data_IF_562278624912
#
_entry.id   IF_562278624912
#
_cell.length_a   1.000
_cell.length_b   1.000
_cell.length_c   1.000
_cell.angle_alpha   90.00
_cell.angle_beta   90.00
_cell.angle_gamma   90.00
#
_symmetry.space_group_name_H-M   'P 1'
#
loop_
_entity.id
_entity.type
_entity.pdbx_description
1 polymer ?
#
# COMPACT_ATOMS: atom_id res chain seq x y z
N UNK A 1 23.21 -31.61 -5.50
CA UNK A 1 23.96 -30.88 -4.77
C UNK A 1 23.47 -30.58 -3.31
N UNK A 2 24.70 -31.41 -2.21
CA UNK A 2 24.59 -31.58 -1.10
C UNK A 2 24.46 -29.86 -0.41
N UNK A 3 24.14 -29.42 0.91
CA UNK A 3 24.21 -28.22 1.10
C UNK A 3 24.89 -28.11 2.48
N UNK A 4 26.19 -28.33 2.16
CA UNK A 4 26.93 -27.94 3.44
C UNK A 4 27.63 -26.74 4.08
N UNK A 5 26.88 -25.59 3.30
CA UNK A 5 26.99 -24.37 4.09
C UNK A 5 25.92 -23.51 4.78
N UNK A 6 26.15 -23.55 6.26
CA UNK A 6 25.07 -23.06 7.14
C UNK A 6 25.26 -21.79 7.33
N UNK A 7 24.42 -20.84 7.09
CA UNK A 7 24.50 -19.32 7.23
C UNK A 7 23.48 -19.48 8.80
N UNK A 8 24.01 -18.92 9.93
CA UNK A 8 23.03 -18.14 10.98
C UNK A 8 23.03 -16.63 11.10
N UNK A 9 22.10 -15.89 10.96
CA UNK A 9 21.85 -14.61 10.90
C UNK A 9 20.80 -14.19 12.18
N UNK A 10 21.45 -13.10 13.02
CA UNK A 10 21.21 -12.44 14.34
C UNK A 10 20.98 -11.30 14.32
N UNK A 11 19.55 -10.84 14.31
CA UNK A 11 19.51 -9.48 14.28
C UNK A 11 18.98 -9.41 15.62
N UNK A 12 19.27 -8.59 16.46
CA UNK A 12 19.44 -7.82 18.34
C UNK A 12 18.69 -6.67 18.17
N UNK A 13 17.69 -6.17 19.05
CA UNK A 13 16.68 -5.54 18.86
C UNK A 13 16.57 -4.93 20.61
N UNK A 14 17.10 -3.77 20.64
CA UNK A 14 16.46 -2.72 22.06
C UNK A 14 15.50 -3.08 22.89
N UNK A 15 15.26 -4.00 22.93
CA UNK A 15 13.97 -4.37 23.29
C UNK A 15 14.08 -5.76 24.75
N UNK A 16 13.24 -5.75 25.73
CA UNK A 16 13.45 -7.08 26.81
C UNK A 16 12.34 -8.38 26.26
N UNK A 17 11.09 -7.76 26.37
CA UNK A 17 10.11 -8.85 25.52
C UNK A 17 10.82 -9.55 24.93
N UNK A 18 10.06 -11.22 25.29
CA UNK A 18 10.84 -12.27 24.17
C UNK A 18 9.70 -13.12 23.64
N UNK A 19 8.24 -12.10 23.50
CA UNK A 19 7.25 -12.89 23.05
C UNK A 19 7.73 -13.08 21.94
N UNK A 20 6.90 -14.22 21.09
CA UNK A 20 6.94 -15.05 19.77
C UNK A 20 5.98 -14.46 18.57
N UNK A 21 6.52 -14.18 17.52
CA UNK A 21 5.77 -13.11 16.90
C UNK A 21 6.00 -14.02 15.87
N UNK A 22 7.01 -15.09 15.39
CA UNK A 22 6.55 -15.98 14.41
C UNK A 22 7.87 -17.38 14.69
N UNK A 23 7.37 -18.55 14.24
CA UNK A 23 8.27 -19.68 14.41
C UNK A 23 8.13 -20.43 12.68
N UNK A 24 8.85 -20.83 12.11
CA UNK A 24 8.16 -21.73 10.97
C UNK A 24 9.37 -21.50 9.77
N UNK A 25 9.25 -22.62 8.90
CA UNK A 25 10.33 -22.81 7.60
C UNK A 25 9.85 -22.05 6.57
N UNK A 26 10.23 -21.12 5.65
CA UNK A 26 10.02 -20.05 4.89
C UNK A 26 10.49 -20.39 3.88
N UNK A 27 9.85 -20.48 2.30
CA UNK A 27 10.89 -20.31 1.30
C UNK A 27 11.90 -19.18 1.04
N UNK A 28 12.65 -19.21 0.55
CA UNK A 28 14.03 -18.14 -0.06
C UNK A 28 13.92 -17.81 -1.42
N UNK A 29 14.29 -16.94 -1.96
CA UNK A 29 14.92 -16.69 -3.43
C UNK A 29 15.49 -17.38 -4.33
N UNK A 30 15.16 -18.26 -5.37
CA UNK A 30 15.53 -18.93 -6.30
C UNK A 30 15.27 -20.22 -6.30
N UNK A 31 14.58 -21.21 -4.95
CA UNK A 31 14.24 -22.44 -4.99
C UNK A 31 12.53 -22.62 -4.66
N UNK A 32 12.13 -23.31 -4.65
CA UNK A 32 10.98 -23.79 -4.53
C UNK A 32 10.61 -24.93 -3.49
N UNK A 33 12.29 -26.04 -3.10
CA UNK A 33 12.14 -27.22 -2.94
C UNK A 33 12.92 -27.22 -1.17
N UNK A 34 13.80 -25.77 -1.19
CA UNK A 34 14.13 -25.64 0.37
C UNK A 34 13.79 -24.33 1.31
N UNK A 35 14.13 -24.52 2.23
CA UNK A 35 13.37 -23.72 3.21
C UNK A 35 14.38 -23.05 4.33
N UNK A 36 14.22 -22.32 5.10
CA UNK A 36 14.76 -21.24 5.66
C UNK A 36 13.97 -21.37 7.26
N UNK A 37 14.86 -21.55 8.39
CA UNK A 37 14.09 -21.80 9.56
C UNK A 37 14.47 -20.29 9.64
N UNK A 38 13.01 -19.69 10.15
CA UNK A 38 13.13 -18.41 11.06
C UNK A 38 12.44 -18.32 12.64
N UNK A 39 12.81 -17.37 13.51
CA UNK A 39 12.42 -17.12 14.56
C UNK A 39 12.37 -15.93 14.79
N UNK A 40 11.18 -15.40 15.17
CA UNK A 40 10.92 -13.78 15.23
C UNK A 40 10.58 -13.80 16.67
N UNK A 41 11.16 -13.28 17.39
CA UNK A 41 10.84 -12.49 18.57
C UNK A 41 10.85 -11.18 18.70
N UNK A 42 10.13 -10.54 20.13
CA UNK A 42 10.43 -8.98 20.12
C UNK A 42 11.62 -8.32 20.51
N UNK A 43 12.58 -8.91 20.92
CA UNK A 43 13.72 -8.57 20.96
C UNK A 43 14.82 -9.54 20.14
N UNK A 44 14.48 -9.84 19.18
CA UNK A 44 15.34 -10.77 18.22
C UNK A 44 15.13 -11.68 16.62
N UNK A 45 15.70 -11.18 15.55
CA UNK A 45 15.27 -12.68 14.47
C UNK A 45 16.49 -13.43 14.42
N UNK A 46 15.99 -14.67 14.09
CA UNK A 46 17.10 -15.87 13.97
C UNK A 46 16.45 -16.15 12.55
N UNK A 47 17.48 -16.19 11.65
CA UNK A 47 17.64 -16.88 10.45
C UNK A 47 18.23 -17.77 10.39
N UNK A 48 18.34 -19.34 10.16
CA UNK A 48 19.22 -20.21 9.94
C UNK A 48 19.20 -21.04 8.65
N UNK A 49 19.73 -20.64 7.92
CA UNK A 49 20.01 -20.95 6.24
C UNK A 49 20.93 -22.40 5.85
N UNK A 50 20.28 -22.97 4.85
CA UNK A 50 21.61 -23.64 4.14
C UNK A 50 21.53 -23.27 2.34
N UNK A 51 23.23 -23.28 1.83
CA UNK A 51 23.37 -23.61 0.84
C UNK A 51 24.52 -24.16 0.06
N UNK A 52 24.14 -24.40 -1.40
CA UNK A 52 25.07 -25.23 -2.01
C UNK A 52 26.66 -24.69 -1.99
N UNK A 53 26.54 -22.96 -2.52
CA UNK A 53 27.46 -22.52 -2.69
C UNK A 53 28.08 -21.48 -1.82
N UNK A 54 29.04 -21.12 -1.80
CA UNK A 54 29.40 -20.36 0.10
C UNK A 54 29.75 -19.13 -0.64
N UNK A 55 28.71 -18.33 -0.27
CA UNK A 55 28.82 -16.71 -0.06
C UNK A 55 29.40 -15.92 0.57
N UNK A 56 30.00 -14.91 0.14
CA UNK A 56 31.03 -13.90 1.09
C UNK A 56 30.39 -13.02 1.83
N UNK A 57 30.02 -12.57 2.94
CA UNK A 57 29.68 -12.32 4.39
C UNK A 57 29.27 -11.18 4.43
N UNK A 58 30.40 -10.30 3.70
CA UNK A 58 30.84 -9.16 2.99
C UNK A 58 29.39 -8.32 2.25
N UNK A 59 29.08 -9.36 1.27
CA UNK A 59 27.77 -8.62 0.06
C UNK A 59 26.61 -9.43 0.68
N UNK A 60 25.98 -9.43 1.92
CA UNK A 60 25.15 -10.11 2.85
C UNK A 60 23.72 -9.16 3.24
N UNK A 61 24.99 -7.90 2.72
CA UNK A 61 24.67 -6.39 3.47
C UNK A 61 23.56 -5.42 2.24
N UNK A 62 24.40 -5.80 0.99
CA UNK A 62 23.93 -4.84 0.27
C UNK A 62 23.70 -5.26 -1.46
N UNK A 63 23.95 -6.91 -1.33
CA UNK A 63 23.61 -7.55 -2.65
C UNK A 63 22.07 -7.81 -2.41
N UNK A 64 21.18 -6.88 -3.53
CA UNK A 64 20.07 -6.96 -3.19
C UNK A 64 19.31 -8.32 -4.18
N UNK A 65 20.30 -9.13 -5.05
CA UNK A 65 19.79 -10.63 -5.40
C UNK A 65 20.38 -11.72 -4.61
N UNK A 66 20.69 -11.38 -3.06
CA UNK A 66 20.83 -12.87 -2.47
C UNK A 66 19.86 -12.81 -1.98
N UNK A 67 19.87 -14.02 -1.98
CA UNK A 67 18.70 -14.89 -1.16
C UNK A 67 18.74 -14.44 0.52
N UNK A 68 20.12 -14.34 0.64
CA UNK A 68 20.05 -14.20 2.50
C UNK A 68 19.76 -12.59 2.80
N UNK A 69 20.02 -11.92 1.99
CA UNK A 69 19.53 -10.38 2.16
C UNK A 69 18.03 -10.16 1.73
N UNK A 70 17.73 -10.96 1.22
CA UNK A 70 15.87 -10.99 1.00
C UNK A 70 15.68 -11.38 1.80
N UNK A 71 16.32 -12.66 2.93
CA UNK A 71 15.48 -13.04 3.61
C UNK A 71 15.34 -11.86 5.00
N UNK A 72 16.72 -11.37 5.27
CA UNK A 72 16.52 -10.39 5.70
C UNK A 72 15.90 -9.26 6.33
N UNK A 73 15.31 -8.62 4.43
CA UNK A 73 14.29 -7.37 4.60
C UNK A 73 12.85 -8.05 4.61
N UNK A 74 12.94 -9.23 4.17
CA UNK A 74 11.37 -9.86 4.63
C UNK A 74 11.07 -10.04 5.82
N UNK A 75 12.45 -10.58 6.96
CA UNK A 75 12.26 -10.31 8.48
C UNK A 75 11.80 -9.35 9.15
N UNK A 76 12.91 -8.35 8.86
CA UNK A 76 12.49 -7.33 8.93
C UNK A 76 11.17 -5.84 8.65
N UNK A 77 10.68 -6.60 7.46
CA UNK A 77 9.10 -5.78 7.11
C UNK A 77 8.32 -6.60 7.38
N UNK A 78 8.20 -7.73 8.12
CA UNK A 78 7.18 -8.69 8.98
C UNK A 78 7.29 -8.13 10.71
N UNK A 79 8.43 -8.06 10.78
CA UNK A 79 8.87 -7.52 12.32
C UNK A 79 8.29 -6.47 12.58
N UNK A 80 8.40 -5.63 12.25
CA UNK A 80 8.10 -4.21 11.59
C UNK A 80 6.19 -4.01 11.93
N UNK A 81 6.12 -5.01 10.91
CA UNK A 81 4.50 -4.71 10.79
C UNK A 81 3.92 -5.76 11.57
N UNK A 82 4.38 -6.25 12.56
CA UNK A 82 3.65 -7.20 13.68
C UNK A 82 3.86 -6.41 15.11
N UNK A 83 4.70 -5.68 14.77
CA UNK A 83 5.03 -4.69 16.19
C UNK A 83 4.39 -3.23 16.22
N UNK A 84 4.46 -2.68 14.92
CA UNK A 84 3.86 -1.71 14.54
C UNK A 84 4.21 -0.08 15.19
N UNK A 85 5.71 -0.63 15.69
CA UNK A 85 6.16 0.60 16.10
C UNK A 85 7.93 0.78 15.59
N UNK A 86 8.78 1.17 15.80
CA UNK A 86 10.02 1.58 15.95
C UNK A 86 10.86 1.09 17.64
N UNK A 87 11.65 -0.52 17.10
CA UNK A 87 12.17 -0.89 17.83
C UNK A 87 14.17 -0.69 17.62
N UNK A 88 14.84 -0.20 18.33
CA UNK A 88 16.10 -0.08 17.47
C UNK A 88 17.01 -1.32 17.30
N UNK A 89 17.42 -1.60 16.42
CA UNK A 89 18.39 -2.60 15.99
C UNK A 89 19.77 -2.67 16.35
N UNK A 90 20.32 -2.85 17.31
CA UNK A 90 21.26 -2.99 18.20
C UNK A 90 22.66 -4.12 17.60
N UNK A 91 22.43 -4.94 17.05
CA UNK A 91 23.53 -5.21 16.25
C UNK A 91 23.12 -6.30 14.93
N UNK A 92 23.55 -6.84 14.13
CA UNK A 92 23.25 -7.48 12.87
C UNK A 92 24.91 -8.53 12.87
N UNK A 93 24.25 -10.08 13.34
CA UNK A 93 25.54 -10.85 13.13
C UNK A 93 25.25 -12.09 12.12
N UNK A 94 26.24 -12.16 11.20
CA UNK A 94 25.97 -13.65 9.89
C UNK A 94 27.34 -14.16 10.45
N UNK A 95 26.92 -15.43 10.64
CA UNK A 95 28.01 -16.29 10.70
C UNK A 95 27.71 -17.84 9.53
N UNK A 96 28.88 -17.83 8.94
CA UNK A 96 29.06 -19.43 7.96
C UNK A 96 29.60 -20.22 8.79
N UNK A 97 29.03 -21.45 8.92
CA UNK A 97 29.64 -22.88 8.95
C UNK A 97 29.62 -23.91 8.02
N UNK A 98 30.79 -24.22 8.27
CA UNK A 98 30.90 -25.62 6.92
C UNK A 98 31.33 -26.89 7.82
N UNK A 99 30.39 -28.26 7.90
CA UNK A 99 30.61 -29.54 8.40
C UNK A 99 30.23 -29.36 9.66
N UNK A 100 29.48 -28.23 10.75
CA UNK A 100 29.49 -27.84 11.83
C UNK A 100 30.41 -26.91 12.91
N UNK A 101 31.50 -26.88 11.60
CA UNK A 101 32.86 -25.99 12.30
C UNK A 101 32.20 -24.45 11.72
N UNK A 102 32.74 -23.67 12.72
CA UNK A 102 32.32 -21.98 12.37
C UNK A 102 34.17 -21.81 11.50
N UNK A 103 33.10 -21.19 10.33
CA UNK A 103 34.70 -20.27 9.29
C UNK A 103 34.49 -19.12 9.46
N UNK A 104 33.47 -18.66 9.82
CA UNK A 104 33.69 -16.67 9.06
C UNK A 104 32.24 -16.53 10.19
N UNK A 105 32.61 -15.23 10.40
CA UNK A 105 31.63 -14.54 10.88
C UNK A 105 31.66 -12.82 10.62
N UNK A 106 30.79 -12.19 10.58
CA UNK A 106 30.48 -10.80 10.08
C UNK A 106 29.64 -10.41 11.15
N UNK A 107 29.67 -8.75 11.88
CA UNK A 107 29.01 -7.99 12.29
C UNK A 107 28.70 -6.52 11.99
N UNK A 108 27.77 -6.05 12.03
CA UNK A 108 27.39 -4.89 12.23
C UNK A 108 26.84 -4.51 13.08
N UNK A 109 27.21 -3.08 13.51
CA UNK A 109 27.00 -2.74 15.19
C UNK A 109 26.40 -1.52 14.73
N UNK A 110 25.50 -1.10 16.25
CA UNK A 110 24.83 -0.13 15.83
C UNK A 110 24.87 1.41 15.10
N UNK A 111 26.07 1.78 15.14
CA UNK A 111 26.48 2.79 14.19
C UNK A 111 27.21 1.98 13.02
N UNK A 112 26.95 1.37 12.24
CA UNK A 112 27.24 0.84 10.64
C UNK A 112 26.30 0.61 10.28
N UNK A 113 24.11 0.70 11.31
CA UNK A 113 23.06 -0.03 10.77
C UNK A 113 22.78 1.28 10.12
N UNK A 114 22.14 1.54 8.87
CA UNK A 114 20.95 2.41 8.69
C UNK A 114 19.65 2.21 8.85
N UNK A 115 19.18 2.13 9.69
CA UNK A 115 18.10 1.57 10.33
C UNK A 115 16.66 2.40 9.14
N UNK A 116 15.49 1.51 9.03
CA UNK A 116 14.89 2.16 7.99
C UNK A 116 13.85 3.24 7.86
N UNK A 117 13.64 2.97 9.63
CA UNK A 117 12.54 3.54 10.62
C UNK A 117 13.56 4.40 11.53
N UNK A 118 12.38 5.62 11.58
CA UNK A 118 12.76 6.61 12.72
C UNK A 118 11.49 6.27 14.17
N UNK A 119 12.20 6.68 15.33
CA UNK A 119 11.69 6.55 16.28
C UNK A 119 10.76 6.81 16.88
N UNK A 120 9.75 7.84 15.78
CA UNK A 120 8.71 8.30 15.56
C UNK A 120 7.54 7.63 14.67
N UNK A 121 7.82 6.13 14.10
CA UNK A 121 6.77 5.52 13.52
C UNK A 121 6.29 4.68 14.34
N UNK A 122 5.61 4.93 13.80
CA UNK A 122 4.23 4.08 14.33
C UNK A 122 3.27 3.79 13.64
N UNK A 123 2.21 2.49 13.29
CA UNK A 123 1.34 2.11 12.75
C UNK A 123 -0.06 2.61 13.27
N UNK A 124 -1.23 3.62 12.24
CA UNK A 124 -2.63 4.00 13.28
C UNK A 124 -3.31 2.97 13.10
N UNK A 125 -3.35 1.88 12.11
CA UNK A 125 -3.91 0.47 11.98
C UNK A 125 -3.25 -0.20 12.71
N UNK A 126 -3.77 -1.60 12.34
CA UNK A 126 -3.08 -3.16 13.11
C UNK A 126 -3.79 -4.09 11.86
N UNK A 127 -2.43 -5.19 11.50
CA UNK A 127 -2.36 -6.11 10.65
C UNK A 127 -3.31 -7.51 11.51
N UNK A 128 -3.88 -8.17 11.19
CA UNK A 128 -3.92 -9.45 11.41
C UNK A 128 -3.15 -10.34 10.98
N UNK A 129 -2.95 -11.34 11.94
CA UNK A 129 -1.00 -11.67 11.86
C UNK A 129 -0.99 -12.59 11.07
N UNK A 130 -2.38 -14.00 10.95
CA UNK A 130 -2.59 -14.81 9.81
C UNK A 130 -1.89 -13.99 8.08
N UNK A 131 -2.69 -12.67 8.55
CA UNK A 131 -2.72 -12.24 6.98
C UNK A 131 -1.29 -11.36 6.69
N UNK A 132 -0.33 -11.32 7.12
CA UNK A 132 0.87 -10.82 7.40
C UNK A 132 1.91 -11.88 6.89
N UNK A 133 1.27 -13.49 7.17
CA UNK A 133 2.36 -14.19 7.01
C UNK A 133 2.30 -14.60 5.23
N UNK A 134 1.57 -14.12 4.60
CA UNK A 134 1.49 -14.49 2.97
C UNK A 134 3.20 -13.81 2.57
N UNK A 135 3.70 -12.52 3.18
CA UNK A 135 5.09 -11.77 3.12
C UNK A 135 5.78 -13.00 3.06
N UNK A 136 6.00 -14.09 3.85
CA UNK A 136 7.01 -14.80 3.82
C UNK A 136 7.09 -16.04 3.14
N UNK A 137 5.85 -16.31 1.94
CA UNK A 137 5.84 -16.77 1.10
C UNK A 137 6.97 -16.02 -0.30
N UNK A 138 7.30 -17.13 -1.17
CA UNK A 138 8.06 -16.53 -2.41
C UNK A 138 6.94 -16.56 -3.64
N UNK A 139 5.92 -16.53 -3.42
CA UNK A 139 4.67 -16.33 -4.11
C UNK A 139 4.63 -15.12 -4.62
N UNK A 140 3.96 -14.91 -5.53
CA UNK A 140 3.59 -13.35 -6.70
C UNK A 140 2.95 -12.54 -5.65
N UNK A 141 1.64 -12.97 -5.38
CA UNK A 141 1.13 -12.59 -3.66
C UNK A 141 1.86 -12.07 -2.90
N UNK A 142 2.62 -13.08 -2.55
CA UNK A 142 3.43 -12.55 -1.12
C UNK A 142 4.97 -11.64 -1.48
N UNK A 143 5.29 -11.71 -2.44
CA UNK A 143 5.91 -10.32 -3.59
C UNK A 143 5.60 -8.86 -3.32
N UNK A 144 3.92 -9.11 -3.91
CA UNK A 144 3.19 -7.93 -4.22
C UNK A 144 2.64 -7.14 -3.02
N UNK A 145 2.65 -8.12 -1.79
CA UNK A 145 1.87 -7.72 -0.35
C UNK A 145 3.43 -6.98 0.32
N UNK A 146 4.71 -8.17 0.36
CA UNK A 146 5.74 -7.95 0.95
C UNK A 146 6.34 -6.27 0.09
N UNK A 147 5.98 -5.84 -0.88
CA UNK A 147 6.29 -4.63 -1.78
C UNK A 147 5.65 -3.61 -1.27
N UNK A 148 4.41 -4.28 -1.02
CA UNK A 148 3.32 -3.11 -0.42
C UNK A 148 3.52 -2.62 0.93
N UNK A 149 3.63 -3.52 2.09
CA UNK A 149 3.95 -3.36 3.32
C UNK A 149 5.74 -2.25 3.14
N UNK A 150 6.33 -3.10 2.33
CA UNK A 150 7.66 -1.55 2.67
C UNK A 150 7.76 -0.21 2.15
N UNK A 151 6.53 -0.27 1.23
CA UNK A 151 6.34 1.08 1.03
C UNK A 151 4.98 1.70 2.26
N UNK A 152 4.40 1.09 2.77
CA UNK A 152 3.65 1.37 3.49
C UNK A 152 4.27 1.60 5.14
N UNK A 153 5.53 1.49 5.30
CA UNK A 153 6.50 1.25 6.52
C UNK A 153 7.26 2.57 6.14
N UNK A 154 7.61 2.86 4.85
CA UNK A 154 8.37 4.20 4.42
C UNK A 154 7.38 5.60 4.64
N UNK A 155 6.10 5.12 3.88
CA UNK A 155 4.65 6.31 4.06
C UNK A 155 4.54 6.80 5.65
N UNK A 156 4.84 5.66 6.77
CA UNK A 156 4.44 6.21 8.16
C UNK A 156 5.90 6.47 8.73
N UNK A 157 6.65 6.25 7.83
CA UNK A 157 8.76 7.50 8.31
C UNK A 157 8.38 8.67 7.28
N UNK A 158 7.53 9.12 6.67
CA UNK A 158 7.37 10.37 5.78
C UNK A 158 6.77 11.76 7.24
N UNK A 159 7.83 12.63 7.17
CA UNK A 159 6.82 13.82 7.93
C UNK A 159 6.24 14.76 6.40
N UNK A 160 6.65 14.88 5.14
CA UNK A 160 6.33 15.29 4.13
C UNK A 160 4.82 14.66 3.90
N UNK A 161 3.48 15.61 3.63
CA UNK A 161 2.12 14.68 3.03
C UNK A 161 2.58 14.63 1.52
N UNK A 162 3.24 15.07 0.80
CA UNK A 162 3.21 14.14 -0.46
C UNK A 162 3.70 13.31 -0.55
N UNK A 163 5.08 13.16 0.02
CA UNK A 163 6.20 12.04 -0.11
C UNK A 163 5.08 10.72 0.12
N UNK A 164 4.41 11.50 1.76
CA UNK A 164 3.49 10.11 2.08
C UNK A 164 2.53 9.61 1.37
N UNK A 165 1.95 10.51 0.44
CA UNK A 165 1.15 10.53 -0.02
C UNK A 165 1.20 9.61 -1.34
N UNK A 166 2.61 9.96 -1.94
CA UNK A 166 3.39 8.84 -3.23
C UNK A 166 4.20 7.57 -2.80
N UNK A 167 4.09 7.60 -1.48
CA UNK A 167 4.14 5.88 -0.57
C UNK A 167 3.53 5.25 -0.42
N UNK A 168 2.35 6.24 0.00
CA UNK A 168 1.20 5.08 -0.18
C UNK A 168 0.49 4.78 -1.29
N UNK A 169 0.23 5.52 -2.26
CA UNK A 169 0.51 5.01 -3.44
C UNK A 169 1.06 3.93 -3.67
N UNK A 170 2.96 4.21 -3.91
CA UNK A 170 3.72 2.77 -4.48
C UNK A 170 3.35 1.41 -3.37
N UNK A 171 2.31 1.91 -2.36
CA UNK A 171 2.13 0.66 -1.63
C UNK A 171 0.53 -0.08 -1.74
N UNK A 172 0.16 0.98 -2.44
CA UNK A 172 -1.52 0.56 -2.98
C UNK A 172 -1.14 -0.32 -4.42
N UNK A 173 -0.16 -0.01 -5.13
CA UNK A 173 0.04 -0.07 -6.69
C UNK A 173 0.23 -1.70 -6.93
N UNK A 174 1.48 -2.52 -6.35
CA UNK A 174 0.86 -3.82 -6.27
C UNK A 174 0.19 -5.10 -5.89
N UNK A 175 -0.86 -4.28 -4.80
CA UNK A 175 -2.41 -4.77 -4.28
C UNK A 175 -3.58 -4.65 -5.38
N UNK A 176 -3.54 -3.64 -6.18
CA UNK A 176 -4.80 -3.36 -7.19
C UNK A 176 -4.09 -4.14 -8.44
N UNK A 177 -2.81 -4.38 -8.55
CA UNK A 177 -2.40 -5.46 -9.82
C UNK A 177 -2.76 -7.07 -9.48
N UNK A 178 -2.24 -7.04 -7.82
CA UNK A 178 -2.92 -8.46 -7.35
C UNK A 178 -4.16 -8.90 -7.57
N UNK A 179 -5.40 -7.90 -7.15
CA UNK A 179 -6.52 -8.13 -7.15
C UNK A 179 -7.06 -7.98 -8.68
N UNK A 180 -6.52 -7.23 -9.48
CA UNK A 180 -7.25 -7.19 -11.18
C UNK A 180 -6.62 -8.45 -12.07
N UNK A 181 -5.42 -8.93 -11.67
CA UNK A 181 -4.91 -9.68 -12.74
C UNK A 181 -4.82 -9.73 -13.95
N UNK A 182 -5.51 -8.19 -15.09
CA UNK A 182 -5.84 -7.40 -15.98
C UNK A 182 -4.20 -6.52 -16.52
N UNK A 183 -4.40 -6.79 -18.21
CA UNK A 183 -3.37 -6.40 -18.49
C UNK A 183 -2.97 -4.58 -18.08
N UNK A 184 -4.24 -3.93 -18.55
CA UNK A 184 -4.19 -2.52 -18.16
C UNK A 184 -4.15 -2.14 -16.65
N UNK A 185 -3.92 -0.46 -16.31
CA UNK A 185 -4.02 -0.21 -15.68
C UNK A 185 -5.28 -0.30 -14.48
N UNK A 186 -6.14 0.64 -15.88
CA UNK A 186 -7.52 0.50 -15.85
C UNK A 186 -8.13 -0.39 -15.13
N UNK A 187 -8.62 -1.37 -16.43
CA UNK A 187 -8.99 -2.24 -15.98
C UNK A 187 -8.69 -2.88 -14.53
N UNK A 188 -7.42 -3.28 -13.98
CA UNK A 188 -7.06 -3.60 -12.42
C UNK A 188 -8.11 -2.96 -11.66
N UNK A 189 -8.06 -1.23 -12.03
CA UNK A 189 -8.60 -0.64 -11.12
C UNK A 189 -10.05 -0.52 -11.05
N UNK A 190 -10.81 -1.90 -12.15
CA UNK A 190 -12.44 -2.13 -12.35
C UNK A 190 -12.42 -2.82 -11.78
N UNK A 191 -11.76 -3.90 -11.98
CA UNK A 191 -12.05 -4.98 -10.81
C UNK A 191 -11.46 -5.01 -9.23
N UNK A 192 -10.87 -4.49 -9.33
CA UNK A 192 -10.70 -3.79 -7.53
C UNK A 192 -12.02 -3.18 -7.14
N UNK A 193 -12.47 -2.35 -7.90
CA UNK A 193 -13.68 -1.96 -7.38
C UNK A 193 -14.83 -3.03 -7.25
N UNK A 194 -14.65 -3.58 -8.28
CA UNK A 194 -15.98 -5.06 -8.20
C UNK A 194 -15.39 -5.85 -6.58
N UNK A 195 -14.32 -6.27 -6.57
CA UNK A 195 -13.83 -6.59 -5.36
C UNK A 195 -13.70 -5.90 -3.98
N UNK A 196 -13.42 -4.45 -4.07
CA UNK A 196 -14.45 -3.88 -2.91
C UNK A 196 -16.00 -3.50 -2.68
N UNK A 197 -16.42 -3.52 -3.66
CA UNK A 197 -17.63 -3.79 -3.86
C UNK A 197 -18.48 -4.94 -3.13
N UNK A 198 -18.25 -6.05 -3.09
CA UNK A 198 -18.08 -7.55 -2.97
C UNK A 198 -18.07 -7.98 -1.48
N UNK A 199 -16.69 -7.21 -1.24
CA UNK A 199 -16.19 -7.58 0.26
C UNK A 199 -16.35 -6.15 0.92
N UNK A 200 -17.48 -5.58 1.14
CA UNK A 200 -17.62 -4.04 1.96
C UNK A 200 -17.45 -4.30 3.53
N UNK A 201 -17.88 -5.00 3.82
CA UNK A 201 -17.60 -5.59 5.28
C UNK A 201 -16.19 -5.87 5.59
N UNK A 202 -14.85 -6.01 5.15
CA UNK A 202 -13.94 -5.92 5.55
C UNK A 202 -12.84 -4.26 5.25
N UNK A 203 -14.03 -3.65 4.75
CA UNK A 203 -13.36 -2.15 4.71
C UNK A 203 -13.59 -1.31 6.31
N UNK A 204 -13.08 -2.06 7.58
CA UNK A 204 -13.30 -1.89 8.40
C UNK A 204 -12.96 -0.53 9.22
N UNK A 205 -11.65 -0.32 8.77
CA UNK A 205 -10.67 0.77 9.24
C UNK A 205 -11.06 1.91 8.40
N UNK A 206 -11.52 1.73 7.05
CA UNK A 206 -11.71 2.89 6.14
C UNK A 206 -13.21 3.82 5.90
N UNK A 207 -14.06 2.51 6.01
CA UNK A 207 -15.55 2.97 6.74
C UNK A 207 -15.81 4.21 7.06
N UNK A 208 -15.74 4.32 8.22
CA UNK A 208 -15.32 5.40 9.01
C UNK A 208 -14.78 6.62 9.16
N UNK A 209 -13.88 6.65 8.09
CA UNK A 209 -13.25 7.86 7.66
C UNK A 209 -14.02 8.61 6.13
N UNK A 210 -15.20 8.18 6.03
CA UNK A 210 -16.21 8.32 5.06
C UNK A 210 -17.59 8.19 5.26
N UNK A 211 -17.85 7.91 6.59
CA UNK A 211 -19.29 7.61 6.94
C UNK A 211 -20.28 8.85 7.70
N UNK A 212 -19.64 9.53 8.13
CA UNK A 212 -19.37 10.79 8.61
C UNK A 212 -19.52 11.94 7.57
N UNK A 213 -18.79 11.82 6.68
CA UNK A 213 -18.37 13.24 5.70
C UNK A 213 -20.02 13.80 4.87
N UNK A 214 -20.43 14.79 5.26
CA UNK A 214 -20.89 15.37 4.27
C UNK A 214 -21.04 15.72 2.77
N UNK A 215 -21.93 15.92 2.07
CA UNK A 215 -21.04 16.31 0.79
C UNK A 215 -20.44 17.48 0.44
N UNK A 216 -20.51 18.56 1.35
CA UNK A 216 -19.21 20.00 1.88
C UNK A 216 -18.25 19.55 2.00
N UNK A 217 -17.79 18.50 2.94
CA UNK A 217 -16.78 17.83 4.26
C UNK A 217 -16.14 16.78 2.47
N UNK A 218 -17.01 16.26 1.99
CA UNK A 218 -16.59 15.30 0.94
C UNK A 218 -16.02 16.00 -0.27
N UNK A 219 -16.58 16.96 -0.41
CA UNK A 219 -16.65 17.88 -2.08
C UNK A 219 -15.62 19.17 -2.18
N UNK A 220 -15.67 19.65 -0.98
CA UNK A 220 -14.34 21.00 -0.71
C UNK A 220 -12.40 20.77 -0.87
N UNK A 221 -12.49 19.34 -0.32
CA UNK A 221 -10.92 19.17 -0.07
C UNK A 221 -10.33 18.98 -1.90
N UNK A 222 -11.33 18.78 -2.66
CA UNK A 222 -11.06 18.11 -3.56
C UNK A 222 -11.05 18.84 -5.20
N UNK A 223 -9.91 18.81 -6.31
CA UNK A 223 -10.03 19.60 -7.43
C UNK A 223 -10.93 19.08 -8.21
N UNK A 224 -12.59 18.42 -7.84
CA UNK A 224 -13.21 17.74 -8.72
C UNK A 224 -13.15 17.97 -10.12
N UNK A 225 -13.50 19.52 -10.11
CA UNK A 225 -13.93 19.90 -11.76
C UNK A 225 -12.61 20.07 -12.19
N UNK A 226 -11.95 19.67 -11.85
CA UNK A 226 -9.99 19.56 -12.33
C UNK A 226 -9.87 17.72 -12.78
N UNK A 227 -10.78 17.41 -12.33
CA UNK A 227 -10.78 15.53 -12.34
C UNK A 227 -11.64 15.57 -13.84
N UNK A 228 -12.19 16.00 -13.73
CA UNK A 228 -13.81 16.02 -14.46
C UNK A 228 -13.35 16.35 -15.98
N UNK A 229 -12.78 17.43 -15.68
CA UNK A 229 -12.25 18.39 -17.02
C UNK A 229 -10.99 17.45 -17.41
N UNK A 230 -9.97 16.68 -16.73
CA UNK A 230 -9.09 16.06 -17.12
C UNK A 230 -9.37 14.61 -17.82
N UNK A 231 -10.07 13.86 -17.31
CA UNK A 231 -10.85 12.48 -17.32
C UNK A 231 -11.54 12.51 -18.58
N UNK A 232 -12.39 13.67 -18.76
CA UNK A 232 -13.44 13.50 -20.04
C UNK A 232 -13.12 15.18 -21.01
N UNK A 233 -11.90 15.09 -21.65
CA UNK A 233 -11.73 16.65 -22.07
C UNK A 233 -12.48 17.14 -23.14
N UNK A 234 -13.38 15.71 -24.14
CA UNK A 234 -13.80 16.50 -25.44
C UNK A 234 -15.58 15.36 -25.48
N UNK A 235 -16.17 15.77 -26.12
CA UNK A 235 -17.22 14.93 -26.57
C UNK A 235 -17.40 14.04 -26.80
N UNK A 236 -15.88 13.50 -27.64
CA UNK A 236 -16.02 11.79 -27.48
C UNK A 236 -16.22 10.90 -26.28
N UNK A 237 -15.85 11.62 -24.96
CA UNK A 237 -15.95 11.05 -24.18
C UNK A 237 -17.11 10.79 -23.26
N UNK A 238 -18.26 11.95 -23.87
CA UNK A 238 -19.47 12.25 -23.03
C UNK A 238 -20.16 10.97 -22.32
N UNK A 239 -19.71 9.09 -23.32
CA UNK A 239 -20.32 8.05 -22.95
C UNK A 239 -19.61 7.50 -21.47
N UNK A 240 -18.20 8.15 -21.41
CA UNK A 240 -17.55 7.34 -20.66
C UNK A 240 -17.95 8.03 -19.22
N UNK A 241 -17.93 10.03 -19.41
CA UNK A 241 -18.42 10.62 -18.57
C UNK A 241 -20.07 10.57 -18.00
N UNK A 242 -21.18 9.90 -18.90
CA UNK A 242 -22.12 9.95 -18.56
C UNK A 242 -21.89 7.74 -16.98
N UNK A 243 -21.63 7.08 -18.17
CA UNK A 243 -20.90 6.06 -17.24
C UNK A 243 -20.36 6.32 -15.89
N UNK A 244 -19.85 7.25 -15.48
CA UNK A 244 -18.73 7.63 -14.13
C UNK A 244 -19.95 8.15 -13.29
N UNK A 245 -20.99 8.78 -13.65
CA UNK A 245 -21.87 9.46 -12.83
C UNK A 245 -22.72 8.31 -12.79
N UNK A 246 -23.36 7.52 -13.56
CA UNK A 246 -24.97 6.69 -13.06
C UNK A 246 -24.03 5.18 -12.69
N UNK A 247 -22.92 4.90 -12.41
CA UNK A 247 -22.29 3.57 -11.96
C UNK A 247 -22.10 4.03 -10.28
N UNK A 248 -22.34 4.94 -9.46
CA UNK A 248 -22.62 5.51 -7.97
C UNK A 248 -23.76 5.72 -7.65
N UNK A 249 -24.05 5.62 -6.75
CA UNK A 249 -25.84 5.68 -5.95
C UNK A 249 -25.86 6.91 -4.91
N UNK A 250 -24.72 6.74 -4.45
CA UNK A 250 -24.55 7.86 -3.43
C UNK A 250 -24.89 9.11 -3.03
N UNK A 251 -25.43 9.40 -2.11
CA UNK A 251 -26.02 11.11 -2.45
C UNK A 251 -24.83 11.85 -2.80
N UNK A 252 -23.99 12.00 -1.71
CA UNK A 252 -22.47 12.70 -1.60
C UNK A 252 -21.86 12.92 -2.60
N UNK A 253 -22.09 11.83 -3.53
CA UNK A 253 -21.57 11.48 -4.84
C UNK A 253 -21.92 12.71 -5.72
N UNK A 254 -23.18 12.00 -6.02
CA UNK A 254 -24.43 12.74 -6.74
C UNK A 254 -24.14 13.98 -6.41
N UNK A 255 -23.90 14.94 -5.26
CA UNK A 255 -24.05 16.07 -5.28
C UNK A 255 -22.94 17.06 -5.21
N UNK A 256 -21.60 16.66 -5.86
CA UNK A 256 -20.65 17.05 -6.14
C UNK A 256 -20.64 16.63 -7.79
N UNK A 257 -21.30 15.67 -8.62
CA UNK A 257 -21.79 15.63 -9.97
C UNK A 257 -22.59 16.68 -10.62
N UNK A 258 -23.55 17.32 -9.19
CA UNK A 258 -24.53 18.22 -9.68
C UNK A 258 -23.63 19.52 -9.86
N UNK A 259 -22.74 20.09 -8.67
CA UNK A 259 -21.98 21.26 -8.64
C UNK A 259 -21.34 21.08 -9.82
N UNK A 260 -20.81 20.34 -10.51
CA UNK A 260 -19.93 20.34 -11.66
C UNK A 260 -20.52 20.04 -12.95
N UNK A 261 -21.71 19.56 -13.40
CA UNK A 261 -22.60 19.11 -14.48
C UNK A 261 -22.70 20.03 -15.18
N UNK A 262 -22.64 21.15 -14.99
CA UNK A 262 -22.34 22.54 -16.19
C UNK A 262 -21.59 22.64 -17.02
N UNK A 263 -19.89 21.52 -16.13
CA UNK A 263 -18.83 21.99 -17.26
C UNK A 263 -19.30 21.07 -18.38
N UNK A 264 -19.58 19.88 -18.41
CA UNK A 264 -20.00 18.99 -19.96
C UNK A 264 -21.58 19.00 -19.86
N UNK A 265 -22.78 19.54 -19.21
CA UNK A 265 -23.99 19.75 -19.73
C UNK A 265 -24.06 19.74 -21.38
N UNK A 266 -23.39 20.39 -22.13
CA UNK A 266 -23.94 20.49 -23.62
C UNK A 266 -23.11 18.99 -24.51
N UNK A 267 -22.70 18.68 -23.63
CA UNK A 267 -21.98 17.39 -24.42
C UNK A 267 -22.83 16.33 -24.13
N UNK A 268 -23.45 16.35 -22.74
CA UNK A 268 -24.72 15.47 -22.43
C UNK A 268 -25.83 15.49 -22.91
N UNK A 269 -26.41 16.99 -23.22
CA UNK A 269 -27.42 17.40 -24.16
C UNK A 269 -27.19 16.92 -25.95
N UNK A 270 -26.35 17.45 -26.57
CA UNK A 270 -25.53 16.80 -28.03
C UNK A 270 -26.02 15.27 -28.34
N UNK A 271 -25.87 14.25 -26.69
CA UNK A 271 -25.82 12.94 -27.26
C UNK A 271 -26.96 12.43 -26.55
N UNK A 272 -28.14 13.46 -26.43
CA UNK A 272 -29.33 13.01 -25.80
C UNK A 272 -29.42 12.53 -24.34
N UNK A 273 -27.97 12.45 -23.28
CA UNK A 273 -28.00 11.55 -22.15
C UNK A 273 -28.08 12.18 -21.01
N UNK A 274 -28.15 13.97 -21.07
CA UNK A 274 -29.13 15.01 -20.06
C UNK A 274 -30.06 14.41 -19.14
N UNK A 275 -31.01 14.08 -19.60
CA UNK A 275 -32.11 13.95 -18.49
C UNK A 275 -31.67 12.57 -18.11
N UNK A 276 -31.40 11.74 -18.43
CA UNK A 276 -31.34 10.58 -17.63
C UNK A 276 -30.53 10.22 -17.01
N UNK A 277 -29.14 11.67 -16.86
CA UNK A 277 -27.90 11.69 -15.99
C UNK A 277 -28.99 12.35 -14.85
N UNK A 278 -29.60 13.62 -15.15
CA UNK A 278 -29.51 14.49 -13.79
C UNK A 278 -31.03 13.87 -13.18
N UNK A 279 -31.85 13.08 -13.80
CA UNK A 279 -33.35 12.28 -13.51
C UNK A 279 -32.30 11.31 -12.24
N UNK A 280 -31.44 10.84 -12.73
CA UNK A 280 -30.27 10.05 -11.78
C UNK A 280 -29.68 10.79 -10.69
N UNK A 281 -29.29 11.76 -10.95
CA UNK A 281 -28.31 12.62 -9.58
C UNK A 281 -29.27 12.96 -8.86
N UNK A 282 -30.82 13.49 -9.37
CA UNK A 282 -31.46 14.15 -8.52
C UNK A 282 -32.68 13.19 -7.20
N UNK A 283 -32.76 11.86 -7.74
CA UNK A 283 -33.13 10.67 -7.44
C UNK A 283 -32.44 10.33 -6.14
N UNK A 284 -31.03 10.11 -6.37
CA UNK A 284 -30.34 9.58 -5.18
C UNK A 284 -30.00 10.90 -4.42
N UNK A 285 -29.99 12.04 -4.23
CA UNK A 285 -29.93 13.23 -3.77
C UNK A 285 -31.20 12.96 -2.89
N UNK A 286 -32.42 13.25 -3.49
CA UNK A 286 -33.82 13.25 -2.60
C UNK A 286 -34.21 11.71 -1.94
N UNK A 287 -33.83 11.08 -2.24
CA UNK A 287 -33.61 9.38 -1.38
C UNK A 287 -32.31 9.40 -0.51
N UNK A 288 -31.57 10.60 -0.47
CA UNK A 288 -30.13 10.74 0.57
C UNK A 288 -29.65 9.33 0.61
N UNK A 289 -29.62 8.66 -0.22
CA UNK A 289 -28.75 7.33 -0.65
C UNK A 289 -27.73 7.32 -0.09
N UNK A 290 -27.12 6.52 0.78
CA UNK A 290 -25.75 6.49 1.43
C UNK A 290 -25.41 4.77 1.21
N UNK A 291 -24.44 4.80 0.58
CA UNK A 291 -23.44 4.21 0.42
C UNK A 291 -21.64 4.06 0.35
N UNK A 292 -21.27 4.28 1.30
CA UNK A 292 -20.04 4.55 2.28
C UNK A 292 -18.79 4.35 1.61
N UNK A 293 -19.25 2.62 1.36
CA UNK A 293 -18.15 2.02 0.06
C UNK A 293 -17.74 2.91 -1.28
N UNK A 294 -19.13 3.38 -1.77
CA UNK A 294 -18.94 4.13 -3.24
C UNK A 294 -17.70 5.04 -2.84
N UNK A 295 -17.85 5.83 -1.92
CA UNK A 295 -17.30 7.03 -1.69
C UNK A 295 -15.61 7.03 -1.54
N UNK A 296 -15.26 5.31 -0.27
CA UNK A 296 -13.96 5.11 -0.73
C UNK A 296 -13.75 4.36 -2.22
N UNK A 297 -14.12 3.85 -3.37
CA UNK A 297 -14.00 3.50 -4.36
C UNK A 297 -13.50 4.77 -5.23
N UNK A 298 -14.50 5.70 -5.02
CA UNK A 298 -14.71 7.10 -5.92
C UNK A 298 -13.65 7.79 -5.92
N UNK A 299 -12.85 7.99 -4.23
CA UNK A 299 -12.11 8.51 -3.73
C UNK A 299 -10.52 7.14 -4.00
N UNK A 300 -10.18 6.19 -3.79
CA UNK A 300 -9.04 5.72 -3.97
C UNK A 300 -8.59 5.43 -5.30
N UNK A 301 -10.00 5.11 -6.11
CA UNK A 301 -9.53 4.12 -7.34
C UNK A 301 -9.71 5.30 -8.41
N UNK A 302 -10.30 6.45 -8.50
CA UNK A 302 -10.73 7.69 -9.50
C UNK A 302 -10.01 8.71 -8.98
N UNK A 303 -10.01 9.57 -7.99
CA UNK A 303 -9.87 11.10 -7.35
C UNK A 303 -8.21 10.43 -7.31
N UNK A 304 -7.35 9.89 -6.52
CA UNK A 304 -6.21 9.55 -5.91
C UNK A 304 -5.48 8.81 -7.21
N UNK A 305 -6.35 8.16 -7.96
CA UNK A 305 -5.61 8.13 -9.55
C UNK A 305 -5.23 9.26 -10.46
N UNK A 306 -5.93 10.12 -10.65
CA UNK A 306 -6.01 11.48 -11.33
C UNK A 306 -4.90 12.85 -10.30
N UNK A 307 -5.51 12.32 -8.85
CA UNK A 307 -4.01 12.83 -8.43
C UNK A 307 -2.31 12.73 -8.32
N UNK A 308 -2.58 11.39 -8.38
CA UNK A 308 -1.26 11.01 -8.77
C UNK A 308 -0.64 11.16 -10.24
N UNK A 309 -1.27 10.72 -11.17
CA UNK A 309 -0.85 11.36 -12.45
C UNK A 309 -0.52 12.99 -12.73
N UNK A 310 -1.34 13.67 -12.41
CA UNK A 310 -1.30 15.26 -12.22
C UNK A 310 -0.07 15.62 -11.34
N UNK A 311 0.30 14.83 -10.36
CA UNK A 311 1.23 15.64 -9.13
C UNK A 311 2.72 14.79 -9.39
N UNK A 312 2.39 13.37 -9.98
CA UNK A 312 3.85 12.83 -10.11
C UNK A 312 4.31 12.42 -11.75
N UNK A 313 4.21 13.13 -12.60
CA UNK A 313 4.40 12.82 -14.00
C UNK A 313 5.52 13.78 -13.88
N UNK A 314 6.71 13.69 -14.53
CA UNK A 314 7.69 13.98 -14.56
C UNK A 314 7.82 15.12 -15.31
N UNK A 315 7.35 15.79 -15.72
CA UNK A 315 7.20 16.89 -16.19
C UNK A 315 6.88 18.47 -15.56
N UNK A 316 6.33 17.89 -14.64
CA UNK A 316 6.36 18.78 -13.52
C UNK A 316 7.62 18.93 -12.47
N UNK A 317 7.89 20.56 -11.60
CA UNK A 317 8.37 20.72 -10.50
C UNK A 317 8.03 19.63 -9.74
N UNK A 318 9.07 19.58 -9.12
CA UNK A 318 8.91 19.05 -7.83
C UNK A 318 8.04 19.42 -6.98
N UNK A 319 7.06 19.21 -6.55
CA UNK A 319 6.10 19.48 -5.64
C UNK A 319 6.50 19.10 -4.07
N UNK A 320 7.56 18.93 -3.50
CA UNK A 320 7.86 19.26 -2.25
C UNK A 320 9.21 20.66 -2.07
N UNK A 321 9.08 21.06 -3.38
CA UNK A 321 9.82 22.57 -3.44
C UNK A 321 9.31 23.56 -3.22
N UNK A 322 8.37 24.09 -2.75
CA UNK A 322 7.77 24.89 -2.04
C UNK A 322 8.24 25.89 -0.85
N UNK A 323 7.88 27.01 -1.40
CA UNK A 323 7.66 28.54 -0.29
C UNK A 323 6.74 28.08 1.17
N UNK A 324 5.89 28.07 0.78
CA UNK A 324 4.70 28.31 1.32
C UNK A 324 3.24 26.77 1.36
N UNK A 325 3.02 27.08 2.57
CA UNK A 325 1.76 25.83 2.70
C UNK A 325 0.48 26.07 1.61
N UNK A 326 0.28 25.64 1.09
CA UNK A 326 -0.76 25.47 -0.15
C UNK A 326 -1.94 24.61 0.06
N UNK A 327 -3.19 24.98 -0.86
CA UNK A 327 -4.66 24.31 -0.79
C UNK A 327 -4.35 22.78 -1.11
N UNK A 328 -3.09 22.54 -2.08
CA UNK A 328 -2.77 21.14 -1.99
C UNK A 328 -2.37 20.20 -1.36
N UNK A 329 -1.54 20.99 -0.31
CA UNK A 329 -0.73 20.01 0.78
C UNK A 329 -1.69 19.36 1.74
N UNK A 330 -2.95 20.67 1.81
CA UNK A 330 -4.06 19.86 2.80
C UNK A 330 -4.96 18.91 2.10
N UNK A 331 -5.20 18.95 0.88
CA UNK A 331 -5.53 17.67 -0.16
C UNK A 331 -5.05 16.77 0.03
N UNK A 332 -3.52 16.85 0.34
CA UNK A 332 -3.09 15.32 0.57
C UNK A 332 -2.93 14.72 2.06
N UNK A 333 -2.86 15.69 3.01
CA UNK A 333 -3.36 15.39 4.17
C UNK A 333 -4.25 14.91 4.18
N UNK A 334 -5.14 15.15 3.57
CA UNK A 334 -7.00 14.44 4.12
C UNK A 334 -7.01 13.70 3.40
N UNK A 335 -6.26 12.97 1.31
CA UNK A 335 -6.37 11.80 0.88
C UNK A 335 -5.56 11.04 1.95
N UNK A 336 -4.45 10.83 2.37
CA UNK A 336 -3.36 9.77 3.08
C UNK A 336 -4.78 9.65 4.46
N UNK A 337 -5.34 10.39 5.09
CA UNK A 337 -6.06 9.94 6.10
C UNK A 337 -6.99 8.85 5.69
N UNK A 338 -7.14 8.73 4.70
CA UNK A 338 -8.05 7.94 3.70
C UNK A 338 -7.61 6.92 3.30
N UNK A 339 -6.58 6.88 1.94
CA UNK A 339 -5.52 5.45 1.65
C UNK A 339 -5.05 5.14 2.54
N UNK A 340 -4.46 5.50 3.42
CA UNK A 340 -3.76 4.67 4.69
C UNK A 340 -4.60 3.26 4.98
N UNK A 341 -5.73 3.47 5.96
CA UNK A 341 -6.53 2.52 6.54
C UNK A 341 -7.19 1.93 5.57
N UNK A 342 -7.32 2.75 3.93
CA UNK A 342 -7.47 1.06 3.00
C UNK A 342 -6.49 0.50 2.31
N UNK A 343 -5.26 1.08 2.64
CA UNK A 343 -4.14 -0.08 2.50
C UNK A 343 -4.49 -1.27 3.30
N UNK A 344 -4.76 -1.07 4.79
CA UNK A 344 -4.42 -1.89 5.64
C UNK A 344 -5.72 -3.00 5.73
N UNK A 345 -6.85 -2.24 5.04
CA UNK A 345 -8.36 -3.18 4.76
C UNK A 345 -8.01 -3.88 3.54
N UNK A 346 -7.61 -3.91 2.42
CA UNK A 346 -6.95 -4.48 1.46
C UNK A 346 -5.77 -5.71 1.96
N UNK A 347 -4.63 -5.42 2.59
CA UNK A 347 -3.77 -6.20 3.34
C UNK A 347 -4.46 -7.49 4.18
N UNK A 348 -5.28 -6.95 4.94
CA UNK A 348 -6.56 -7.86 5.82
C UNK A 348 -7.39 -8.61 4.93
N UNK A 349 -7.31 -8.09 3.79
CA UNK A 349 -8.54 -8.88 3.64
C UNK A 349 -7.84 -9.97 1.73
N UNK A 350 -6.19 -9.67 2.18
CA UNK A 350 -5.76 -10.72 1.16
C UNK A 350 -6.02 -12.18 0.65
N UNK A 351 -6.86 -12.75 1.63
CA UNK A 351 -7.48 -13.97 1.41
C UNK A 351 -8.15 -14.60 0.30
N UNK A 352 -9.17 -13.08 0.07
CA UNK A 352 -9.76 -13.02 -0.74
C UNK A 352 -9.31 -12.80 -2.48
N UNK A 353 -8.25 -12.73 -2.62
CA UNK A 353 -7.72 -12.25 -3.87
C UNK A 353 -6.39 -13.01 -3.76
#
# INVERSE_FOLDING_TARGET
MERINKYEILIDFKNSSKANLYNGNIDYLGTKRYKDHIVITENKITISCYRSAKIDLSSVFYNHNSSLYNQIVKSLAYYYARLEKFVEITKITVSHSKNGKLETKKKLEKEDINQIINPKFKFKYSFQQEKLEVILSESEKGKNILNSITYLIKANNSVDAYEKFERLWKSFNPLYRQIGQQRTEFDNLVQTRTFIINNATDFANSLPKVSELSPEEFRNPLRWRAMILNNHPTQNDTNSFRASITRYSDYRIMNAYLDTIGNREQFLKNLGYYNEVINHINNHIEHTTKIDIELICILTLRYMYFIRNKSFHGEKMDSTFRITINKELKEFEWLNDKLEPFIFDLINSNDKF
#
